data_IF_161917089948
#
_entry.id   IF_161917089948
#
_cell.length_a   1.000
_cell.length_b   1.000
_cell.length_c   1.000
_cell.angle_alpha   90.00
_cell.angle_beta   90.00
_cell.angle_gamma   90.00
#
_symmetry.space_group_name_H-M   'P 1'
#
loop_
_entity.id
_entity.type
_entity.pdbx_description
1 polymer ?
#
# COMPACT_ATOMS: atom_id res chain seq x y z
N UNK A 1 1.69 6.32 8.30
CA UNK A 1 2.79 6.08 7.40
C UNK A 1 3.47 7.65 6.30
N UNK A 2 2.94 8.77 6.08
CA UNK A 2 2.94 10.07 5.81
C UNK A 2 3.57 10.93 6.93
N UNK A 3 5.03 11.66 6.48
CA UNK A 3 5.41 13.08 7.39
C UNK A 3 5.45 14.43 6.61
N UNK A 4 5.23 15.50 7.50
CA UNK A 4 5.05 16.83 6.62
C UNK A 4 6.97 17.21 7.53
N UNK A 5 7.26 17.47 6.51
CA UNK A 5 8.95 17.68 6.48
C UNK A 5 9.41 19.66 5.55
N UNK A 6 10.31 19.81 6.40
CA UNK A 6 10.31 21.26 5.69
C UNK A 6 10.78 22.00 6.89
N UNK A 7 11.13 23.12 7.35
CA UNK A 7 11.03 24.52 7.95
C UNK A 7 11.08 25.77 8.06
N UNK A 8 10.98 25.69 6.63
CA UNK A 8 10.86 27.13 5.67
C UNK A 8 9.43 26.97 4.74
N UNK A 9 8.84 27.85 4.90
CA UNK A 9 7.41 28.15 3.60
C UNK A 9 7.53 27.45 2.48
N UNK A 10 8.83 27.20 1.57
CA UNK A 10 9.25 26.95 0.55
C UNK A 10 9.72 25.89 0.57
N UNK A 11 9.84 25.06 1.61
CA UNK A 11 10.37 23.62 1.91
C UNK A 11 9.42 22.79 2.47
N UNK A 12 8.41 22.93 2.61
CA UNK A 12 7.13 22.43 3.59
C UNK A 12 6.65 21.42 2.61
N UNK A 13 6.15 19.86 2.93
CA UNK A 13 6.16 19.02 1.83
C UNK A 13 5.43 18.03 2.71
N UNK A 14 4.85 16.63 1.67
CA UNK A 14 5.06 15.55 2.52
C UNK A 14 5.24 14.34 2.33
N UNK A 15 6.31 13.90 2.91
CA UNK A 15 6.80 12.15 2.50
C UNK A 15 5.56 11.33 2.81
N UNK A 16 5.63 10.63 1.82
CA UNK A 16 5.30 8.84 1.15
C UNK A 16 6.15 7.97 1.99
N UNK A 17 5.87 6.82 2.98
CA UNK A 17 6.96 6.28 3.10
C UNK A 17 6.58 4.87 2.88
N UNK A 18 5.45 4.56 2.42
CA UNK A 18 4.77 3.25 2.40
C UNK A 18 5.07 2.56 0.82
N UNK A 19 5.27 3.16 -0.24
CA UNK A 19 5.96 2.48 -1.35
C UNK A 19 7.09 1.56 -1.38
N UNK A 20 7.48 0.98 -1.65
CA UNK A 20 8.79 -0.10 -1.66
C UNK A 20 9.62 0.32 -3.52
N UNK A 21 10.73 -0.22 -3.54
CA UNK A 21 11.62 -0.36 -4.80
C UNK A 21 11.13 -0.48 -5.74
N UNK A 22 10.31 -1.62 -5.00
CA UNK A 22 9.68 -2.41 -6.75
C UNK A 22 8.40 -2.14 -7.00
N UNK A 23 7.86 -1.21 -6.66
CA UNK A 23 6.43 -0.60 -6.50
C UNK A 23 6.98 0.30 -8.29
N UNK A 24 5.80 0.57 -9.34
CA UNK A 24 5.72 0.91 -10.16
C UNK A 24 5.23 2.05 -9.92
N UNK A 25 6.37 3.39 -10.63
CA UNK A 25 6.00 4.93 -9.87
C UNK A 25 5.39 5.76 -10.16
N UNK A 26 5.08 5.47 -11.42
CA UNK A 26 4.03 6.56 -12.14
C UNK A 26 2.35 5.74 -11.50
N UNK A 27 2.74 4.48 -10.87
CA UNK A 27 1.18 4.09 -10.66
C UNK A 27 1.33 4.38 -8.92
N UNK A 28 2.18 4.21 -8.29
CA UNK A 28 1.97 5.32 -6.90
C UNK A 28 2.34 6.72 -7.15
N UNK A 29 2.05 7.30 -8.16
CA UNK A 29 2.36 8.90 -8.06
C UNK A 29 0.75 9.46 -7.96
N UNK A 30 0.30 8.69 -9.29
CA UNK A 30 -0.71 8.91 -9.59
C UNK A 30 -2.26 8.57 -8.69
N UNK A 31 -1.90 7.13 -7.97
CA UNK A 31 -2.61 6.97 -6.52
C UNK A 31 -2.41 8.02 -5.64
N UNK A 32 -1.28 8.28 -5.46
CA UNK A 32 -0.96 9.50 -4.34
C UNK A 32 -1.95 10.99 -4.31
N UNK A 33 -1.63 11.24 -6.06
CA UNK A 33 -2.15 12.68 -6.37
C UNK A 33 -3.87 12.52 -6.47
N UNK A 34 -4.36 11.08 -6.68
CA UNK A 34 -5.99 11.09 -6.55
C UNK A 34 -6.34 10.92 -5.31
N UNK A 35 -5.61 10.67 -4.46
CA UNK A 35 -5.86 10.38 -2.76
C UNK A 35 -6.03 12.03 -2.14
N UNK A 36 -4.84 12.53 -2.72
CA UNK A 36 -5.06 14.27 -2.10
C UNK A 36 -6.25 14.72 -2.69
N UNK A 37 -6.04 14.74 -3.89
CA UNK A 37 -7.25 15.29 -4.68
C UNK A 37 -8.71 14.90 -3.62
N UNK A 38 -9.24 13.87 -3.60
CA UNK A 38 -10.42 13.66 -3.10
C UNK A 38 -10.72 14.13 -1.50
N UNK A 39 -9.47 14.13 -1.01
CA UNK A 39 -9.46 14.44 0.28
C UNK A 39 -9.10 15.81 0.44
N UNK A 40 -8.97 16.41 -0.37
CA UNK A 40 -9.15 18.19 -0.57
C UNK A 40 -10.82 18.40 -1.35
N UNK A 41 -11.46 17.63 -2.22
CA UNK A 41 -12.40 17.84 -2.49
C UNK A 41 -13.78 17.46 -1.96
N UNK A 42 -13.50 16.41 -0.73
CA UNK A 42 -14.21 16.19 -0.04
C UNK A 42 -13.82 16.46 1.78
N UNK A 43 -12.85 17.56 1.79
CA UNK A 43 -12.40 18.07 3.01
C UNK A 43 -12.73 17.17 3.91
N UNK A 44 -11.86 16.25 3.80
CA UNK A 44 -11.82 14.89 4.84
C UNK A 44 -10.96 15.77 5.88
N UNK A 45 -10.82 15.39 6.92
CA UNK A 45 -10.17 15.76 8.67
C UNK A 45 -9.16 14.22 8.50
N UNK A 46 -7.78 14.42 8.32
CA UNK A 46 -6.93 13.64 8.29
C UNK A 46 -6.86 13.43 10.23
N UNK A 47 -7.53 14.24 10.79
CA UNK A 47 -7.53 13.78 12.09
C UNK A 47 -5.80 14.59 13.01
N UNK A 48 -5.76 14.45 14.03
CA UNK A 48 -4.58 15.20 15.03
C UNK A 48 -2.87 14.34 14.32
N UNK A 49 -2.27 15.11 14.11
CA UNK A 49 -0.86 14.21 14.19
C UNK A 49 -0.34 12.99 14.87
N UNK A 50 0.02 12.05 14.37
CA UNK A 50 0.72 10.77 15.37
C UNK A 50 1.68 11.27 15.94
N UNK A 51 1.76 11.89 17.57
CA UNK A 51 3.17 11.77 18.23
C UNK A 51 3.84 10.71 18.81
N UNK A 52 5.17 10.70 18.96
CA UNK A 52 5.61 9.44 19.60
C UNK A 52 5.89 8.38 18.72
N UNK A 53 6.36 6.79 19.07
CA UNK A 53 6.44 5.62 18.99
C UNK A 53 5.51 5.19 17.98
N UNK A 54 5.53 5.41 16.54
CA UNK A 54 3.86 4.49 16.18
C UNK A 54 3.87 2.78 16.13
N UNK A 55 4.98 2.45 16.56
CA UNK A 55 5.23 1.19 16.48
C UNK A 55 4.05 0.46 18.45
N UNK A 56 3.91 1.41 18.74
CA UNK A 56 3.28 1.35 20.63
C UNK A 56 1.51 1.40 20.31
N UNK A 57 1.30 1.82 18.97
CA UNK A 57 -0.16 1.74 18.71
C UNK A 57 -0.41 1.09 17.38
N UNK A 58 -1.90 0.42 17.69
CA UNK A 58 -2.64 -0.62 16.49
C UNK A 58 -3.13 0.55 15.54
N UNK A 59 -2.08 0.95 14.46
CA UNK A 59 -2.72 2.09 13.82
C UNK A 59 -3.42 1.02 12.91
N UNK A 60 -4.46 1.73 11.86
CA UNK A 60 -5.04 1.35 10.75
C UNK A 60 -4.62 0.39 10.06
N UNK A 61 -5.01 -1.12 9.97
CA UNK A 61 -3.95 -1.77 9.19
C UNK A 61 -3.45 -1.67 8.03
N UNK A 62 -2.62 -1.17 7.36
CA UNK A 62 -2.44 -2.06 6.40
C UNK A 62 -1.95 -3.33 6.14
N UNK A 63 -2.66 -3.78 5.14
CA UNK A 63 -2.64 -4.99 4.77
C UNK A 63 -1.22 -5.56 4.72
N UNK A 64 -1.35 -6.66 5.59
CA UNK A 64 0.14 -7.64 6.13
C UNK A 64 0.68 -8.63 4.91
N UNK A 65 -0.07 -8.86 4.10
CA UNK A 65 0.34 -9.50 2.97
C UNK A 65 -0.47 -9.13 1.39
N UNK A 66 0.24 -9.64 0.55
CA UNK A 66 0.08 -9.03 -1.21
C UNK A 66 -1.31 -9.57 -1.47
N UNK A 67 -2.28 -10.69 -1.31
CA UNK A 67 -3.60 -11.36 -1.50
C UNK A 67 -4.68 -10.14 -0.55
N UNK A 68 -4.16 -9.60 0.68
CA UNK A 68 -5.14 -8.82 1.42
C UNK A 68 -5.11 -7.54 0.44
N UNK A 69 -4.10 -6.84 0.39
CA UNK A 69 -3.62 -5.45 -0.46
C UNK A 69 -4.46 -5.93 -2.17
N UNK A 70 -4.33 -6.89 -2.62
CA UNK A 70 -5.11 -7.22 -3.91
C UNK A 70 -6.50 -6.84 -3.98
N UNK A 71 -6.92 -8.06 -2.64
CA UNK A 71 -8.50 -7.86 -2.45
C UNK A 71 -9.13 -6.66 -2.30
N UNK A 72 -8.39 -5.71 -0.98
CA UNK A 72 -9.18 -4.26 -1.14
C UNK A 72 -8.88 -3.30 -2.38
N UNK A 73 -7.53 -3.51 -3.10
CA UNK A 73 -7.77 -2.55 -4.12
C UNK A 73 -8.53 -2.99 -5.17
N UNK A 74 -9.15 -4.50 -5.43
CA UNK A 74 -10.45 -4.55 -6.84
C UNK A 74 -11.74 -4.50 -6.26
N UNK A 75 -12.05 -3.85 -4.84
CA UNK A 75 -12.78 -4.05 -4.14
C UNK A 75 -13.01 -2.46 -4.03
N UNK A 76 -12.24 -1.86 -4.12
CA UNK A 76 -12.44 -0.26 -4.23
C UNK A 76 -12.94 0.60 -5.24
N UNK A 77 -13.78 1.09 -4.48
CA UNK A 77 -14.60 2.26 -5.59
C UNK A 77 -13.78 3.05 -6.21
N UNK A 78 -12.96 3.87 -5.11
CA UNK A 78 -12.02 5.11 -5.28
C UNK A 78 -11.11 4.68 -5.96
N UNK A 79 -10.48 3.95 -5.80
CA UNK A 79 -9.56 3.27 -7.51
C UNK A 79 -10.46 3.27 -8.16
N UNK A 80 -11.27 2.57 -7.99
CA UNK A 80 -12.22 2.47 -9.90
C UNK A 80 -12.49 3.52 -10.60
N UNK A 81 -12.83 4.14 -9.44
CA UNK A 81 -13.00 5.99 -10.20
C UNK A 81 -12.19 6.71 -10.60
N UNK A 82 -10.34 6.08 -9.68
CA UNK A 82 -8.94 6.86 -10.34
C UNK A 82 -8.54 6.07 -11.47
N UNK A 83 -9.05 5.52 -11.59
CA UNK A 83 -7.95 4.31 -12.29
C UNK A 83 -8.61 3.51 -13.34
N UNK A 84 -9.96 3.18 -13.60
CA UNK A 84 -10.71 2.89 -14.22
C UNK A 84 -10.64 1.32 -14.08
N UNK A 85 -11.88 0.43 -14.38
CA UNK A 85 -12.09 -0.74 -14.49
C UNK A 85 -11.08 -1.63 -14.83
N UNK A 86 -11.21 -1.10 -15.61
CA UNK A 86 -9.90 -2.52 -17.14
C UNK A 86 -8.05 -2.44 -16.14
N UNK A 87 -8.01 -0.91 -15.91
CA UNK A 87 -6.56 -1.01 -15.22
C UNK A 87 -6.69 -1.74 -14.18
N UNK A 88 -7.54 -1.45 -13.02
CA UNK A 88 -7.93 -2.50 -11.60
C UNK A 88 -7.89 -4.03 -11.56
N UNK A 89 -8.72 -4.40 -12.89
CA UNK A 89 -9.37 -5.71 -12.80
C UNK A 89 -8.15 -6.48 -13.56
N UNK A 90 -6.69 -5.46 -14.32
CA UNK A 90 -5.83 -6.53 -14.93
C UNK A 90 -4.44 -6.21 -13.67
N UNK A 91 -4.96 -5.34 -13.56
CA UNK A 91 -3.40 -5.20 -12.46
C UNK A 91 -3.44 -5.84 -11.18
N UNK A 92 -5.01 -6.20 -10.62
CA UNK A 92 -5.31 -7.24 -9.39
C UNK A 92 -5.43 -8.85 -10.14
N UNK A 93 -5.69 -8.63 -11.03
CA UNK A 93 -5.16 -10.20 -11.90
C UNK A 93 -3.96 -11.12 -11.73
N UNK A 94 -2.74 -9.76 -12.25
CA UNK A 94 -1.76 -10.45 -12.33
C UNK A 94 -1.05 -10.47 -11.08
N UNK A 95 -1.24 -9.54 -9.53
CA UNK A 95 -1.37 -9.46 -8.13
C UNK A 95 -1.63 -11.13 -8.11
N UNK A 96 -3.04 -11.45 -7.87
CA UNK A 96 -3.59 -12.61 -7.35
C UNK A 96 -2.85 -13.30 -7.81
N UNK A 97 -2.20 -13.91 -9.13
CA UNK A 97 -1.58 -14.77 -9.89
C UNK A 97 0.13 -15.04 -9.16
N UNK A 98 0.31 -13.74 -9.11
CA UNK A 98 1.66 -13.51 -8.21
C UNK A 98 1.70 -14.53 -6.87
N UNK A 99 0.32 -13.88 -6.41
CA UNK A 99 0.13 -13.99 -4.81
C UNK A 99 0.22 -15.89 -4.55
N UNK A 100 -1.00 -16.14 -5.66
CA UNK A 100 -1.10 -18.07 -5.83
C UNK A 100 0.23 -18.39 -5.80
N UNK A 101 1.27 -18.18 -6.86
CA UNK A 101 2.35 -18.35 -7.45
C UNK A 101 3.68 -18.60 -6.06
N UNK A 102 3.31 -17.71 -5.38
CA UNK A 102 4.35 -17.52 -4.03
C UNK A 102 3.50 -18.79 -3.02
N UNK A 103 2.27 -18.79 -2.76
CA UNK A 103 1.96 -19.89 -1.74
C UNK A 103 1.67 -21.44 -1.77
N UNK A 104 2.05 -21.72 -3.04
CA UNK A 104 2.25 -22.99 -3.76
C UNK A 104 3.45 -23.29 -3.78
N UNK A 105 4.50 -21.76 -3.41
CA UNK A 105 6.10 -22.34 -3.95
C UNK A 105 6.36 -22.82 -2.40
N UNK A 106 7.42 -24.30 -2.58
CA UNK A 106 8.04 -24.03 -1.34
C UNK A 106 9.36 -23.93 -1.12
N UNK A 107 9.56 -22.77 0.06
CA UNK A 107 10.56 -22.30 0.28
C UNK A 107 11.98 -22.64 0.92
N UNK A 108 13.29 -22.51 0.48
CA UNK A 108 14.24 -22.88 1.36
C UNK A 108 14.59 -23.21 2.54
N UNK A 109 13.36 -22.15 3.34
CA UNK A 109 13.37 -21.83 4.76
C UNK A 109 12.82 -23.04 5.03
N UNK A 110 11.11 -23.12 4.72
CA UNK A 110 10.62 -24.22 5.08
C UNK A 110 11.46 -26.24 4.52
N UNK A 111 12.40 -26.42 3.67
CA UNK A 111 13.13 -27.55 3.41
C UNK A 111 14.27 -27.68 4.60
N UNK A 112 14.92 -26.35 4.42
CA UNK A 112 16.03 -26.95 5.72
C UNK A 112 15.36 -26.99 7.52
N UNK A 113 13.83 -26.07 7.78
CA UNK A 113 13.03 -26.72 8.28
C UNK A 113 12.46 -27.86 9.06
N UNK A 114 11.99 -28.62 7.87
CA UNK A 114 11.05 -29.67 8.23
C UNK A 114 11.82 -30.98 6.93
N UNK A 115 12.85 -30.97 6.28
CA UNK A 115 13.42 -31.68 5.80
C UNK A 115 13.84 -33.09 5.73
N UNK A 116 14.93 -32.68 7.26
CA UNK A 116 15.66 -33.25 7.79
C UNK A 116 15.45 -33.55 9.11
N UNK A 117 13.93 -32.79 9.79
CA UNK A 117 14.08 -32.75 11.03
C UNK A 117 12.70 -33.87 11.45
N UNK A 118 12.59 -34.48 10.49
CA UNK A 118 10.67 -35.51 10.69
C UNK A 118 11.53 -36.84 10.21
#
# INVERSE_FOLDING_TARGET
SARVVGHTPGSIRMEFRLAGADANPYLVLAGLIASIVDGIERQLDPGPPETGNPYERPAGAIPQHLGDAVARFRASEFVRAAFGDGLVDHYATVAEFEWDLFLNGVTDWERRRYFDTV
#
